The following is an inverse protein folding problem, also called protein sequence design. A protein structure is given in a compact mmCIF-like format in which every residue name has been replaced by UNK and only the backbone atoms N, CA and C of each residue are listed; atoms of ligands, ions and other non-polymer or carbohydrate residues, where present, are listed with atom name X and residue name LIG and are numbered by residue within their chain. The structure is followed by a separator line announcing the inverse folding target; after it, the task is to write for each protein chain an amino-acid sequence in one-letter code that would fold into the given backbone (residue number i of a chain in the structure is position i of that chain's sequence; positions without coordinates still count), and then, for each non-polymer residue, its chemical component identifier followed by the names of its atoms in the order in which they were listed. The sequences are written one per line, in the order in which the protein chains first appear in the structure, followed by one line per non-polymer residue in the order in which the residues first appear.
data_IF_938391932695
#
_entry.id   IF_938391932695
#
_cell.length_a   1.000
_cell.length_b   1.000
_cell.length_c   1.000
_cell.angle_alpha   90.00
_cell.angle_beta   90.00
_cell.angle_gamma   90.00
#
_symmetry.space_group_name_H-M   'P 1'
#
loop_
_entity.id
_entity.type
_entity.pdbx_description
1 polymer ?
#
# COMPACT_ATOMS: atom_id res chain seq x y z
N UNK A 1 25.25 15.33 10.12
CA UNK A 1 23.47 15.82 9.65
C UNK A 1 23.75 15.66 8.24
N UNK A 2 24.15 16.60 7.63
CA UNK A 2 24.08 16.49 6.14
C UNK A 2 24.03 15.33 5.26
N UNK A 3 26.06 15.41 5.66
CA UNK A 3 26.43 13.74 4.94
C UNK A 3 25.45 12.53 5.38
N UNK A 4 24.65 12.11 6.73
CA UNK A 4 23.94 10.93 6.47
C UNK A 4 22.54 11.55 6.02
N UNK A 5 21.89 12.22 6.17
CA UNK A 5 21.12 12.30 5.16
C UNK A 5 21.08 12.52 3.70
N UNK A 6 22.10 12.62 3.08
CA UNK A 6 22.81 12.97 1.83
C UNK A 6 22.86 11.04 1.75
N UNK A 7 23.50 10.47 2.31
CA UNK A 7 24.01 8.77 2.37
C UNK A 7 22.54 8.09 1.96
N UNK A 8 21.12 8.12 3.11
CA UNK A 8 19.81 7.44 3.00
C UNK A 8 19.70 8.27 1.72
N UNK A 9 19.34 9.35 1.22
CA UNK A 9 19.01 10.09 0.22
C UNK A 9 19.23 9.19 -1.32
N UNK A 10 20.77 8.72 -0.74
CA UNK A 10 21.47 8.28 -2.61
C UNK A 10 20.70 6.82 -2.59
N UNK A 11 20.35 5.73 -0.78
CA UNK A 11 19.26 4.67 -0.98
C UNK A 11 18.38 4.46 -1.70
N UNK A 12 17.68 5.30 -1.62
CA UNK A 12 16.46 5.89 -2.13
C UNK A 12 16.53 5.23 -3.47
N UNK A 13 17.10 5.93 -4.57
CA UNK A 13 16.74 5.74 -6.18
C UNK A 13 16.96 4.10 -6.26
N UNK A 14 18.27 3.77 -5.60
CA UNK A 14 17.73 2.06 -5.89
C UNK A 14 17.00 1.10 -5.33
N UNK A 15 16.46 1.56 -4.14
CA UNK A 15 15.74 0.73 -3.32
C UNK A 15 14.56 0.53 -4.09
N UNK A 16 13.66 2.27 -4.69
CA UNK A 16 12.70 2.24 -5.70
C UNK A 16 12.98 1.57 -6.78
N UNK A 17 13.89 1.67 -7.73
CA UNK A 17 13.99 0.43 -8.88
C UNK A 17 14.13 -1.52 -8.48
N UNK A 18 14.71 -1.42 -7.45
CA UNK A 18 14.60 -2.79 -7.38
C UNK A 18 12.72 -3.05 -6.51
N UNK A 19 12.64 -2.80 -5.52
CA UNK A 19 11.33 -3.05 -5.44
C UNK A 19 9.75 -2.66 -6.28
N UNK A 20 9.97 -1.80 -7.30
CA UNK A 20 8.98 -1.62 -8.53
C UNK A 20 9.25 -2.74 -10.07
N UNK A 21 10.84 -3.27 -10.23
CA UNK A 21 10.64 -4.14 -10.48
C UNK A 21 10.77 -5.72 -10.32
N UNK A 22 10.90 -5.94 -8.87
CA UNK A 22 10.56 -7.66 -8.44
C UNK A 22 8.86 -7.58 -8.34
N UNK A 23 8.31 -5.64 -8.46
CA UNK A 23 6.78 -6.13 -8.07
C UNK A 23 6.21 -6.13 -9.29
N UNK A 24 7.07 -5.41 -10.76
CA UNK A 24 6.66 -6.01 -11.86
C UNK A 24 6.80 -7.58 -12.34
N UNK A 25 7.64 -7.87 -11.81
CA UNK A 25 8.04 -9.33 -12.47
C UNK A 25 7.16 -10.52 -11.95
N UNK A 26 6.50 -10.02 -10.67
CA UNK A 26 5.75 -11.23 -9.64
C UNK A 26 4.79 -10.85 -10.34
N UNK A 27 3.70 -9.31 -11.42
CA UNK A 27 2.68 -9.32 -11.85
C UNK A 27 2.84 -10.11 -12.90
N UNK A 28 3.93 -10.16 -13.47
CA UNK A 28 3.42 -10.80 -14.98
C UNK A 28 3.99 -12.00 -14.82
N UNK A 29 4.63 -12.99 -13.77
CA UNK A 29 4.27 -14.34 -13.71
C UNK A 29 2.88 -14.99 -13.13
N UNK A 30 2.21 -13.62 -12.62
CA UNK A 30 0.67 -14.06 -12.46
C UNK A 30 0.25 -14.50 -13.78
N UNK A 31 -0.77 -15.36 -13.26
CA UNK A 31 -1.69 -16.14 -15.04
C UNK A 31 -2.72 -15.03 -15.23
N UNK A 32 -2.71 -14.55 -16.14
CA UNK A 32 -3.66 -13.94 -16.93
C UNK A 32 -3.43 -12.35 -15.97
N UNK A 33 -4.12 -11.25 -16.98
CA UNK A 33 -3.98 -10.10 -17.12
C UNK A 33 -5.66 -9.89 -16.44
N UNK A 34 -5.81 -8.16 -16.62
CA UNK A 34 -7.09 -7.33 -16.08
C UNK A 34 -8.04 -7.34 -17.19
N UNK A 35 -7.67 -7.93 -18.17
CA UNK A 35 -8.66 -7.98 -19.39
C UNK A 35 -8.69 -9.08 -20.10
N UNK A 36 -8.24 -10.52 -19.22
CA UNK A 36 -8.12 -12.09 -19.69
C UNK A 36 -9.40 -12.53 -19.92
N UNK A 37 -10.28 -11.64 -18.62
CA UNK A 37 -12.04 -12.32 -18.71
C UNK A 37 -12.37 -11.77 -19.71
N UNK A 38 -12.44 -10.59 -19.70
CA UNK A 38 -13.08 -9.51 -21.03
C UNK A 38 -12.97 -9.91 -22.45
N UNK A 39 -12.04 -11.00 -22.62
CA UNK A 39 -11.59 -11.55 -23.85
C UNK A 39 -12.27 -12.90 -24.00
N UNK A 40 -12.69 -13.55 -23.30
CA UNK A 40 -13.51 -14.87 -23.27
C UNK A 40 -15.10 -14.51 -23.17
N UNK A 41 -15.46 -13.54 -22.54
CA UNK A 41 -16.89 -13.21 -22.50
C UNK A 41 -17.04 -13.15 -24.08
N UNK A 42 -18.40 -14.01 -24.13
CA UNK A 42 -18.87 -13.83 -25.56
C UNK A 42 -19.80 -12.32 -26.00
N UNK A 43 -20.47 -11.99 -24.75
CA UNK A 43 -21.19 -10.34 -25.12
C UNK A 43 -19.96 -9.61 -25.45
N UNK A 44 -19.11 -9.30 -25.18
CA UNK A 44 -18.10 -8.50 -25.59
C UNK A 44 -17.30 -8.58 -26.87
N UNK A 45 -17.03 -7.38 -27.77
CA UNK A 45 -16.47 -7.33 -28.48
C UNK A 45 -15.21 -7.43 -28.51
N UNK A 46 -14.30 -8.04 -29.16
CA UNK A 46 -12.93 -8.83 -29.13
C UNK A 46 -12.05 -7.33 -29.38
N UNK A 47 -12.75 -6.79 -30.70
CA UNK A 47 -11.77 -5.28 -31.20
C UNK A 47 -12.05 -4.08 -29.94
N UNK A 48 -12.99 -3.80 -28.76
CA UNK A 48 -13.25 -3.01 -28.18
C UNK A 48 -12.03 -3.72 -26.88
N UNK A 49 -12.25 -4.39 -26.86
CA UNK A 49 -11.26 -5.26 -25.58
C UNK A 49 -9.56 -4.89 -25.95
N UNK A 50 -8.87 -5.31 -27.53
CA UNK A 50 -8.22 -4.84 -28.08
C UNK A 50 -7.58 -3.63 -28.41
N UNK A 51 -8.62 -2.60 -28.33
CA UNK A 51 -8.66 -1.07 -28.33
C UNK A 51 -8.41 -0.47 -26.99
N UNK A 52 -9.06 -1.23 -26.12
CA UNK A 52 -8.33 -0.82 -24.88
C UNK A 52 -6.99 -1.11 -24.33
N UNK A 53 -6.82 -2.56 -24.45
CA UNK A 53 -5.24 -2.88 -24.16
C UNK A 53 -4.05 -1.98 -24.53
N UNK A 54 -4.50 -1.37 -25.98
CA UNK A 54 -3.89 -0.51 -26.63
C UNK A 54 -3.89 0.87 -26.30
N UNK A 55 -4.85 1.24 -25.87
CA UNK A 55 -4.99 2.52 -24.65
C UNK A 55 -4.26 2.58 -23.80
N UNK A 56 -4.33 1.32 -22.72
CA UNK A 56 -3.49 0.81 -21.84
C UNK A 56 -2.07 0.58 -21.91
N UNK A 57 -1.52 0.53 -22.94
CA UNK A 57 0.04 0.58 -23.35
C UNK A 57 0.94 -1.14 -23.38
N UNK A 58 -0.45 -1.73 -23.41
CA UNK A 58 -0.44 -3.65 -23.37
C UNK A 58 -0.18 -4.38 -24.63
N UNK A 59 -0.66 -3.18 -25.82
CA UNK A 59 -0.26 -3.78 -27.22
C UNK A 59 -0.10 -2.78 -28.12
N UNK A 60 0.84 -2.87 -28.83
CA UNK A 60 1.28 -2.04 -30.24
C UNK A 60 0.53 -2.26 -31.14
N UNK A 61 -0.59 -1.64 -32.27
CA UNK A 61 -1.28 -1.65 -33.07
C UNK A 61 0.11 -1.89 -34.82
N UNK A 62 -0.33 -2.37 -34.92
CA UNK A 62 0.79 -2.93 -36.49
C UNK A 62 0.43 -2.12 -37.49
N UNK A 63 1.27 -1.33 -38.20
CA UNK A 63 0.75 -0.82 -39.98
C UNK A 63 0.89 -2.19 -40.87
N UNK A 64 0.24 -2.15 -41.68
CA UNK A 64 -0.15 -2.88 -42.56
C UNK A 64 0.90 -3.43 -43.49
N UNK A 65 2.62 -2.14 -43.06
CA UNK A 65 3.61 -2.12 -44.02
C UNK A 65 4.44 -3.61 -43.22
N UNK A 66 4.31 -3.10 -41.84
CA UNK A 66 4.93 -4.43 -40.84
C UNK A 66 4.36 -5.07 -40.67
N UNK A 67 3.26 -5.92 -41.39
CA UNK A 67 2.96 -7.14 -41.34
C UNK A 67 3.57 -7.62 -42.64
N UNK A 68 4.12 -7.50 -42.95
CA UNK A 68 4.98 -7.98 -44.46
C UNK A 68 5.91 -8.16 -44.29
N UNK A 69 6.78 -7.81 -42.98
CA UNK A 69 7.82 -8.13 -42.69
C UNK A 69 7.60 -9.47 -41.49
N UNK A 70 6.63 -9.87 -41.45
CA UNK A 70 6.19 -10.81 -40.74
C UNK A 70 6.22 -12.41 -41.46
N UNK A 71 6.45 -12.38 -42.63
CA UNK A 71 6.42 -13.63 -43.17
C UNK A 71 5.52 -14.46 -42.87
N UNK A 72 6.05 -15.48 -43.42
CA UNK A 72 4.72 -16.90 -43.35
C UNK A 72 5.04 -17.46 -42.41
N UNK A 73 3.88 -18.20 -41.17
CA UNK A 73 4.54 -18.60 -39.84
C UNK A 73 3.49 -19.48 -39.21
N UNK A 74 3.55 -21.01 -38.93
CA UNK A 74 2.49 -21.87 -38.57
C UNK A 74 1.96 -21.74 -37.04
N UNK A 75 0.65 -22.10 -37.00
CA UNK A 75 0.27 -22.00 -35.45
C UNK A 75 -0.85 -23.00 -35.78
N UNK A 76 -1.05 -23.72 -35.00
CA UNK A 76 -2.21 -24.95 -34.66
C UNK A 76 -1.83 -26.10 -35.87
N UNK A 77 -0.78 -25.98 -36.44
CA UNK A 77 -0.43 -27.14 -38.16
C UNK A 77 -1.05 -26.55 -39.16
N UNK A 78 -1.36 -25.20 -39.46
CA UNK A 78 -1.93 -24.07 -40.72
C UNK A 78 -1.13 -23.55 -40.75
N UNK A 79 -0.33 -22.94 -42.07
CA UNK A 79 0.75 -21.70 -42.28
C UNK A 79 -0.37 -20.57 -42.47
N UNK A 80 0.22 -19.61 -41.62
CA UNK A 80 -0.58 -17.71 -42.11
C UNK A 80 0.61 -17.18 -42.86
N UNK A 81 0.03 -16.37 -43.20
CA UNK A 81 0.71 -15.31 -44.05
C UNK A 81 0.01 -13.95 -43.70
N UNK A 82 1.02 -12.59 -43.71
CA UNK A 82 -0.34 -11.55 -43.67
C UNK A 82 -0.07 -10.78 -44.84
N UNK A 83 -0.76 -9.86 -45.99
CA UNK A 83 -0.19 -9.32 -47.48
C UNK A 83 -1.01 -7.84 -47.26
N UNK A 84 -0.29 -6.80 -47.37
CA UNK A 84 -0.71 -5.90 -47.41
C UNK A 84 -1.43 -5.09 -48.83
N UNK A 85 -2.59 -4.89 -48.89
CA UNK A 85 -3.34 -5.05 -50.16
C UNK A 85 -3.54 -2.97 -50.71
N UNK A 86 -3.22 -2.12 -49.57
CA UNK A 86 -3.34 -1.05 -49.30
C UNK A 86 -4.41 -0.50 -49.06
N UNK A 87 -5.40 -1.93 -48.08
CA UNK A 87 -6.50 -1.35 -47.65
C UNK A 87 -6.03 -1.11 -45.89
N UNK A 88 -7.09 -0.74 -45.12
CA UNK A 88 -6.97 0.02 -44.13
C UNK A 88 -6.47 -1.54 -42.55
N UNK A 89 -6.67 -2.51 -43.30
CA UNK A 89 -6.63 -3.91 -42.54
C UNK A 89 -6.05 -4.82 -43.73
N UNK A 90 -5.22 -5.83 -42.85
CA UNK A 90 -3.95 -6.43 -44.36
C UNK A 90 -5.37 -7.54 -44.56
N UNK A 91 -4.38 -8.44 -45.76
CA UNK A 91 -5.66 -9.17 -45.74
C UNK A 91 -4.27 -10.62 -45.30
N UNK A 92 -5.53 -11.57 -44.87
CA UNK A 92 -5.00 -12.80 -44.32
C UNK A 92 -5.37 -13.72 -44.87
N UNK A 93 -4.03 -14.38 -45.43
CA UNK A 93 -4.24 -15.82 -45.59
C UNK A 93 -3.53 -16.86 -44.75
N UNK A 94 -4.64 -18.00 -45.14
CA UNK A 94 -4.37 -19.22 -44.30
C UNK A 94 -4.34 -20.23 -45.26
N UNK A 95 -2.91 -21.62 -45.19
CA UNK A 95 -3.18 -22.37 -46.38
C UNK A 95 -3.03 -22.03 -47.34
N UNK A 96 -2.58 -20.83 -47.64
CA UNK A 96 -2.87 -20.54 -49.11
C UNK A 96 -4.02 -19.82 -49.97
N UNK A 97 -5.18 -19.45 -48.72
CA UNK A 97 -6.29 -19.49 -49.12
C UNK A 97 -6.90 -17.93 -48.05
N UNK A 98 -7.27 -16.87 -49.11
CA UNK A 98 -7.62 -15.67 -48.27
C UNK A 98 -8.68 -16.23 -47.44
N UNK A 99 -9.01 -15.03 -46.18
CA UNK A 99 -9.69 -15.90 -45.20
C UNK A 99 -10.24 -14.17 -44.95
N UNK A 100 -11.32 -14.36 -45.90
CA UNK A 100 -11.79 -13.22 -45.83
C UNK A 100 -13.28 -12.96 -44.79
N UNK A 101 -13.80 -12.62 -43.86
CA UNK A 101 -14.91 -12.49 -43.24
C UNK A 101 -14.02 -12.57 -41.20
N UNK A 102 -15.20 -12.41 -40.54
CA UNK A 102 -14.92 -12.60 -38.94
C UNK A 102 -14.33 -13.80 -38.89
N UNK A 103 -12.94 -14.20 -37.94
CA UNK A 103 -12.44 -15.43 -37.65
C UNK A 103 -13.74 -16.19 -37.01
N UNK A 104 -14.15 -17.47 -37.64
CA UNK A 104 -14.91 -18.55 -36.67
C UNK A 104 -14.54 -18.83 -35.48
N UNK A 105 -12.85 -18.40 -35.07
CA UNK A 105 -12.43 -19.37 -33.84
C UNK A 105 -11.91 -18.52 -33.44
N UNK A 106 -11.89 -18.44 -32.20
CA UNK A 106 -10.72 -17.35 -30.68
C UNK A 106 -10.17 -17.85 -30.56
N UNK A 107 -9.59 -19.30 -31.03
CA UNK A 107 -7.76 -19.61 -31.33
C UNK A 107 -7.38 -18.76 -31.94
N UNK A 108 -7.28 -18.12 -33.41
CA UNK A 108 -6.67 -17.77 -34.24
C UNK A 108 -6.23 -15.75 -33.79
N UNK A 109 -6.48 -15.63 -32.47
CA UNK A 109 -6.75 -14.18 -32.08
C UNK A 109 -4.72 -13.95 -30.88
N UNK A 110 -4.48 -15.12 -30.86
CA UNK A 110 -2.96 -15.12 -30.24
C UNK A 110 -2.43 -16.36 -31.11
N UNK A 111 -1.45 -15.47 -31.22
CA UNK A 111 -0.23 -16.06 -32.36
C UNK A 111 1.49 -15.69 -31.96
N UNK A 112 2.11 -16.52 -31.82
CA UNK A 112 3.85 -15.98 -31.60
C UNK A 112 4.86 -16.12 -32.53
N UNK A 113 5.78 -15.65 -33.00
CA UNK A 113 6.58 -15.17 -34.13
C UNK A 113 7.79 -14.99 -32.87
N UNK A 114 8.41 -16.09 -33.07
CA UNK A 114 9.89 -15.84 -32.30
C UNK A 114 9.70 -15.39 -30.96
N UNK A 115 10.25 -14.58 -30.10
CA UNK A 115 10.07 -13.86 -28.65
C UNK A 115 8.84 -13.40 -28.86
N UNK A 116 8.12 -12.83 -29.75
CA UNK A 116 6.57 -11.87 -29.62
C UNK A 116 5.67 -12.90 -29.72
N UNK A 117 4.64 -12.24 -29.07
CA UNK A 117 3.23 -12.27 -28.94
C UNK A 117 2.71 -11.36 -29.86
N UNK A 118 1.64 -11.71 -30.48
CA UNK A 118 0.28 -11.28 -31.62
C UNK A 118 -0.61 -11.20 -31.31
N UNK A 119 -1.86 -10.45 -31.13
CA UNK A 119 -2.91 -10.77 -30.91
C UNK A 119 -3.80 -9.85 -32.14
N UNK A 120 -4.92 -10.62 -32.52
CA UNK A 120 -5.56 -10.31 -33.95
C UNK A 120 -6.76 -9.71 -33.40
N UNK A 121 -7.74 -8.84 -33.46
CA UNK A 121 -8.93 -8.55 -33.40
C UNK A 121 -10.27 -8.97 -34.73
N UNK A 122 -11.49 -9.27 -34.27
CA UNK A 122 -12.27 -9.77 -35.40
C UNK A 122 -12.77 -8.68 -36.45
N UNK A 123 -11.58 -7.64 -36.31
CA UNK A 123 -11.53 -7.09 -37.97
C UNK A 123 -10.65 -6.90 -38.75
N UNK A 124 -9.46 -7.37 -38.02
CA UNK A 124 -8.50 -8.49 -38.63
C UNK A 124 -7.30 -7.40 -38.58
N UNK A 125 -7.38 -6.17 -37.65
CA UNK A 125 -5.84 -5.44 -36.64
C UNK A 125 -5.11 -6.37 -35.78
N UNK A 126 -3.88 -6.26 -36.47
CA UNK A 126 -3.14 -7.16 -35.73
C UNK A 126 -2.04 -6.29 -34.80
N UNK A 127 -2.16 -6.83 -33.72
CA UNK A 127 -1.39 -6.25 -32.46
C UNK A 127 -0.19 -6.78 -31.90
N UNK A 128 0.87 -6.32 -31.78
CA UNK A 128 1.96 -6.77 -31.28
C UNK A 128 1.94 -6.60 -29.73
N UNK A 129 1.95 -7.47 -28.88
CA UNK A 129 2.19 -7.37 -27.42
C UNK A 129 3.30 -6.72 -26.80
N UNK A 130 3.52 -5.97 -25.79
CA UNK A 130 4.62 -4.63 -25.25
C UNK A 130 5.55 -6.06 -24.09
N UNK A 131 6.38 -6.01 -24.70
CA UNK A 131 7.53 -7.18 -24.37
C UNK A 131 7.70 -6.86 -22.62
N UNK A 132 7.87 -7.52 -21.57
CA UNK A 132 7.94 -7.04 -19.74
C UNK A 132 8.81 -6.13 -19.83
N UNK A 133 9.97 -6.06 -20.42
CA UNK A 133 10.89 -5.44 -20.44
C UNK A 133 10.89 -3.89 -20.80
N UNK A 134 10.01 -3.47 -22.08
CA UNK A 134 10.04 -2.73 -22.59
C UNK A 134 8.53 -1.80 -21.97
N UNK A 135 7.95 -2.88 -21.77
CA UNK A 135 6.82 -2.21 -20.55
C UNK A 135 7.04 -1.67 -19.10
N UNK A 136 8.04 -2.49 -18.17
CA UNK A 136 8.54 -1.83 -17.18
C UNK A 136 9.35 -0.39 -17.49
N UNK A 137 10.11 -0.52 -18.35
CA UNK A 137 10.88 0.98 -18.55
C UNK A 137 9.75 2.03 -19.04
N UNK A 138 8.97 2.21 -20.02
CA UNK A 138 8.37 2.90 -20.06
C UNK A 138 7.20 3.42 -18.88
N UNK A 139 7.03 2.58 -18.46
CA UNK A 139 5.67 2.62 -17.32
C UNK A 139 7.11 3.87 -16.22
N UNK A 140 8.09 2.79 -15.82
CA UNK A 140 8.86 3.45 -14.90
C UNK A 140 9.35 4.96 -14.85
N UNK A 141 9.77 5.03 -16.48
CA UNK A 141 10.07 6.46 -16.72
C UNK A 141 8.96 7.25 -16.29
N UNK A 142 7.57 7.29 -16.71
CA UNK A 142 6.66 7.82 -16.94
C UNK A 142 6.36 7.75 -15.21
N UNK A 143 6.66 7.26 -14.42
CA UNK A 143 6.18 7.12 -12.91
C UNK A 143 7.54 8.21 -12.41
N UNK A 144 9.07 8.36 -13.11
CA UNK A 144 9.20 9.57 -12.99
C UNK A 144 9.35 10.88 -12.84
N UNK A 145 8.51 10.93 -13.70
CA UNK A 145 7.65 12.68 -14.35
C UNK A 145 6.22 12.76 -13.38
N UNK A 146 5.88 11.60 -12.62
CA UNK A 146 4.44 11.60 -12.27
C UNK A 146 3.28 11.34 -12.78
N UNK A 147 3.35 11.01 -14.01
CA UNK A 147 2.70 10.04 -14.28
C UNK A 147 2.63 8.32 -14.20
N UNK A 148 1.65 8.19 -13.02
CA UNK A 148 1.61 6.60 -12.99
C UNK A 148 0.61 5.66 -13.81
N UNK A 149 -0.28 6.31 -14.62
CA UNK A 149 -1.06 6.01 -16.00
C UNK A 149 -2.35 6.22 -15.01
N UNK A 150 -3.14 4.99 -15.59
CA UNK A 150 -4.81 4.97 -15.92
C UNK A 150 -4.93 3.84 -15.16
N UNK A 151 -5.86 3.53 -14.09
CA UNK A 151 -6.13 2.15 -12.75
C UNK A 151 -7.17 1.57 -14.60
N UNK A 152 -6.97 0.37 -14.55
CA UNK A 152 -7.91 -0.11 -15.08
C UNK A 152 -9.41 -0.63 -15.24
N UNK A 153 -9.48 -0.78 -13.39
CA UNK A 153 -10.42 -0.87 -12.39
C UNK A 153 -11.30 0.12 -12.84
N UNK A 154 -11.22 1.27 -12.63
CA UNK A 154 -11.46 2.67 -11.51
C UNK A 154 -11.69 3.63 -13.18
N UNK A 155 -10.89 3.36 -14.14
CA UNK A 155 -10.96 4.37 -15.10
C UNK A 155 -10.66 5.26 -14.87
N UNK A 156 -9.97 6.10 -14.15
CA UNK A 156 -9.30 7.50 -13.75
C UNK A 156 -7.63 7.52 -13.63
N UNK A 157 -7.18 8.33 -13.24
CA UNK A 157 -5.95 9.06 -13.54
C UNK A 157 -5.36 7.73 -11.98
N UNK A 158 -3.87 6.93 -11.87
CA UNK A 158 -4.01 6.29 -10.82
C UNK A 158 -3.63 7.57 -9.47
N UNK A 159 -2.68 8.59 -9.90
CA UNK A 159 -2.66 9.51 -8.37
C UNK A 159 -3.10 9.96 -7.76
N UNK A 160 -4.37 10.63 -8.47
CA UNK A 160 -5.69 10.99 -7.72
C UNK A 160 -6.41 10.17 -7.11
N UNK A 161 -6.50 8.28 -7.39
CA UNK A 161 -6.93 7.73 -6.58
C UNK A 161 -6.15 7.35 -5.57
N UNK A 162 -4.90 7.33 -5.29
CA UNK A 162 -3.57 6.66 -4.33
C UNK A 162 -3.72 7.88 -3.28
N UNK A 163 -4.00 9.08 -3.91
CA UNK A 163 -4.07 10.55 -3.29
C UNK A 163 -5.12 10.32 -2.29
N UNK A 164 -6.35 10.53 -2.51
CA UNK A 164 -7.41 10.09 -1.72
C UNK A 164 -7.40 9.14 -0.99
N UNK A 165 -6.96 7.79 -0.49
CA UNK A 165 -6.43 6.75 -0.24
C UNK A 165 -5.53 6.80 0.64
N UNK A 166 -3.90 7.47 0.34
CA UNK A 166 -3.28 7.84 0.99
C UNK A 166 -3.56 8.83 2.57
N UNK A 167 -4.63 9.93 2.46
CA UNK A 167 -4.81 10.92 3.11
C UNK A 167 -5.83 10.20 3.89
N UNK A 168 -6.71 8.85 3.81
CA UNK A 168 -7.60 8.52 4.65
C UNK A 168 -6.63 7.17 5.77
N UNK A 169 -5.73 6.25 5.23
CA UNK A 169 -4.97 5.91 5.91
C UNK A 169 -3.81 6.58 6.89
N UNK A 170 -3.54 7.74 6.72
CA UNK A 170 -2.42 9.19 6.94
C UNK A 170 -3.44 9.47 8.16
N UNK A 171 -4.66 9.82 8.64
CA UNK A 171 -5.88 9.59 9.58
C UNK A 171 -5.84 8.89 10.29
N UNK A 172 -6.07 7.85 10.10
CA UNK A 172 -6.55 6.25 10.70
C UNK A 172 -4.88 6.22 11.37
N UNK A 173 -4.05 6.26 10.57
CA UNK A 173 -2.28 5.76 11.28
C UNK A 173 -2.26 6.98 12.12
N UNK A 174 -2.84 7.95 12.23
CA UNK A 174 -2.24 9.43 13.40
C UNK A 174 -2.99 9.01 14.14
N UNK A 175 -4.05 8.91 14.29
CA UNK A 175 -5.36 8.49 15.10
C UNK A 175 -4.87 7.19 16.35
N UNK A 176 -4.62 6.42 15.47
CA UNK A 176 -3.85 4.92 16.12
C UNK A 176 -2.87 5.09 16.95
N UNK A 177 -1.60 6.23 16.39
CA UNK A 177 -0.87 6.38 17.34
C UNK A 177 -1.03 7.19 18.41
N UNK A 178 -1.82 8.39 18.42
CA UNK A 178 -1.99 9.24 19.16
C UNK A 178 -2.74 7.90 20.91
N UNK A 179 -3.96 6.91 20.31
CA UNK A 179 -4.11 5.90 21.26
C UNK A 179 -3.46 5.35 22.08
N UNK A 180 -1.96 4.56 20.97
CA UNK A 180 -1.08 3.92 21.04
C UNK A 180 -0.53 4.56 22.39
N UNK A 181 0.47 5.85 21.92
CA UNK A 181 1.20 6.73 23.23
C UNK A 181 0.15 7.21 23.99
N UNK A 182 -0.60 7.86 23.15
CA UNK A 182 -1.40 8.68 24.87
C UNK A 182 -2.54 7.75 26.07
N UNK A 183 -2.58 6.44 25.76
CA UNK A 183 -2.40 5.44 26.73
C UNK A 183 -1.24 4.55 27.00
N UNK A 184 -0.68 4.32 26.53
CA UNK A 184 0.54 2.98 26.35
C UNK A 184 1.84 3.77 27.63
N UNK A 185 1.89 5.34 27.01
CA UNK A 185 3.36 5.65 28.03
C UNK A 185 2.67 6.19 28.73
N UNK A 186 1.52 6.64 29.61
CA UNK A 186 1.19 6.92 30.88
C UNK A 186 1.15 5.56 31.84
N UNK A 187 -0.04 4.46 31.10
CA UNK A 187 0.49 3.33 31.98
C UNK A 187 1.66 2.51 31.95
N UNK A 188 2.43 2.55 30.89
CA UNK A 188 3.64 1.82 31.67
C UNK A 188 4.65 2.56 32.92
N UNK A 189 4.08 3.91 32.79
CA UNK A 189 4.73 5.05 33.56
C UNK A 189 4.13 5.02 34.79
N UNK A 190 2.77 4.79 35.36
CA UNK A 190 2.25 4.26 36.71
C UNK A 190 2.34 3.04 37.02
N UNK A 191 2.58 1.99 35.59
CA UNK A 191 2.89 0.55 36.15
C UNK A 191 4.50 0.51 36.95
N UNK A 192 5.54 1.60 36.05
CA UNK A 192 6.76 1.13 36.58
C UNK A 192 6.58 1.96 37.92
N UNK A 193 5.98 3.10 38.93
CA UNK A 193 6.28 4.11 40.28
C UNK A 193 6.20 2.92 41.11
N UNK A 194 5.06 2.02 40.81
CA UNK A 194 4.83 0.74 42.01
C UNK A 194 5.18 -0.53 41.22
N UNK A 195 6.27 -1.04 41.65
CA UNK A 195 5.96 -2.47 40.25
C UNK A 195 5.67 -3.20 41.83
N UNK A 196 5.36 -4.26 40.98
CA UNK A 196 4.56 -5.46 42.00
C UNK A 196 2.82 -5.43 42.20
N UNK A 197 2.74 -3.99 42.01
CA UNK A 197 1.54 -3.57 42.24
C UNK A 197 0.20 -3.89 41.41
N UNK A 198 -1.40 -3.99 42.20
CA UNK A 198 -2.17 -4.30 41.36
C UNK A 198 -2.18 -3.79 39.73
N UNK A 199 -1.77 -2.25 39.97
CA UNK A 199 -2.02 -1.45 38.87
C UNK A 199 -1.04 -2.16 37.98
N UNK A 200 0.43 -2.56 38.70
CA UNK A 200 1.14 -2.98 37.49
C UNK A 200 1.26 -4.29 36.62
N UNK A 201 0.47 -5.62 37.66
CA UNK A 201 -0.08 -6.47 37.12
C UNK A 201 -1.04 -6.52 36.33
N UNK A 202 -2.21 -5.24 36.68
CA UNK A 202 -3.42 -5.61 35.78
C UNK A 202 -2.86 -4.92 34.06
N UNK A 203 -2.00 -4.09 34.11
CA UNK A 203 -1.56 -3.59 33.20
C UNK A 203 -0.80 -4.32 32.19
N UNK A 204 0.06 -5.04 33.01
CA UNK A 204 0.93 -6.44 32.63
C UNK A 204 0.16 -7.44 31.69
N UNK A 205 -0.98 -7.81 32.36
CA UNK A 205 -1.93 -8.48 31.92
C UNK A 205 -2.96 -8.06 31.20
N UNK A 206 -2.99 -7.06 30.52
CA UNK A 206 -3.60 -5.86 29.34
C UNK A 206 -2.63 -6.07 28.33
N UNK A 207 -1.56 -5.41 28.60
CA UNK A 207 -0.53 -5.68 27.28
C UNK A 207 -0.45 -7.12 27.48
N UNK A 208 -0.71 -8.25 27.93
CA UNK A 208 0.03 -9.59 27.24
C UNK A 208 -1.48 -10.17 26.44
N UNK A 209 -2.48 -9.81 26.91
CA UNK A 209 -4.00 -9.97 25.74
C UNK A 209 -3.70 -8.39 24.89
N UNK A 210 -3.22 -7.73 24.57
CA UNK A 210 -3.05 -7.19 23.33
C UNK A 210 -2.05 -7.18 22.57
N UNK A 211 -0.90 -7.87 23.20
CA UNK A 211 -0.10 -8.73 22.48
C UNK A 211 -0.36 -9.96 21.97
N UNK A 212 -1.35 -11.00 22.27
CA UNK A 212 -1.34 -12.22 21.68
C UNK A 212 -2.71 -12.37 20.99
N UNK A 213 -3.61 -11.12 21.05
CA UNK A 213 -4.32 -11.45 20.20
C UNK A 213 -4.08 -10.77 18.96
N UNK A 214 -4.60 -11.34 17.44
CA UNK A 214 -4.27 -11.03 16.68
C UNK A 214 -5.35 -9.89 15.92
N UNK A 215 -4.45 -8.88 15.38
CA UNK A 215 -5.49 -7.83 15.32
C UNK A 215 -6.64 -7.82 14.37
N UNK A 216 -6.44 -8.68 13.50
CA UNK A 216 -8.13 -9.34 12.19
C UNK A 216 -8.68 -9.33 13.04
N UNK A 217 -8.62 -10.39 14.47
CA UNK A 217 -9.77 -10.98 15.40
C UNK A 217 -9.52 -9.97 16.06
N UNK A 218 -9.43 -8.84 16.43
CA UNK A 218 -9.62 -7.81 17.34
C UNK A 218 -10.73 -6.68 16.42
N UNK A 219 -10.15 -6.82 14.75
CA UNK A 219 -10.99 -5.87 14.40
C UNK A 219 -12.74 -6.68 14.18
N UNK A 220 -12.61 -7.85 14.06
CA UNK A 220 -13.73 -8.67 13.69
C UNK A 220 -14.43 -8.34 15.49
N UNK A 221 -13.95 -8.58 16.39
CA UNK A 221 -14.53 -8.82 17.57
C UNK A 221 -15.45 -6.61 17.60
N UNK A 222 -14.79 -6.36 17.35
CA UNK A 222 -15.11 -5.01 17.17
C UNK A 222 -16.06 -4.29 16.28
N UNK A 223 -16.63 -5.07 15.02
CA UNK A 223 -17.14 -5.24 14.44
C UNK A 223 -18.45 -5.80 14.75
N UNK A 224 -18.32 -6.77 15.22
CA UNK A 224 -19.39 -7.57 15.74
C UNK A 224 -19.86 -6.71 17.62
N UNK A 225 -18.96 -5.93 17.59
CA UNK A 225 -19.42 -4.90 19.18
C UNK A 225 -20.24 -4.02 18.90
N UNK A 226 -20.10 -3.34 17.32
CA UNK A 226 -20.53 -2.43 16.49
C UNK A 226 -22.03 -2.60 16.11
N UNK A 227 -21.98 -4.10 15.37
CA UNK A 227 -23.17 -4.65 14.90
C UNK A 227 -24.39 -4.71 16.26
N UNK A 228 -23.90 -5.58 17.37
CA UNK A 228 -25.24 -5.68 18.56
C UNK A 228 -25.57 -4.69 19.57
N UNK A 229 -24.01 -3.24 19.85
CA UNK A 229 -24.58 -2.46 20.31
C UNK A 229 -25.15 -1.64 19.68
N UNK A 230 -24.93 -1.12 18.16
CA UNK A 230 -25.86 -0.05 17.58
C UNK A 230 -25.17 1.50 18.39
N UNK A 231 -23.93 1.13 18.99
CA UNK A 231 -23.42 2.65 19.67
C UNK A 231 -21.90 3.15 18.77
N UNK A 232 -21.70 2.22 17.32
CA UNK A 232 -20.88 2.77 16.48
C UNK A 232 -21.03 1.78 15.11
N UNK A 233 -20.54 2.95 14.24
CA UNK A 233 -20.61 2.42 12.78
C UNK A 233 -19.99 0.99 12.21
N UNK A 234 -20.49 0.32 11.66
CA UNK A 234 -19.79 -1.21 11.51
C UNK A 234 -18.76 -0.93 10.49
N UNK A 235 -18.62 0.03 9.92
CA UNK A 235 -17.58 0.46 8.78
C UNK A 235 -17.60 1.62 7.92
N UNK A 236 -16.62 1.76 7.05
CA UNK A 236 -16.60 2.70 5.98
C UNK A 236 -16.25 4.14 7.21
N UNK A 237 -16.16 5.54 6.14
CA UNK A 237 -15.48 6.83 6.61
C UNK A 237 -16.99 7.81 7.14
N UNK A 238 -17.80 7.45 6.77
CA UNK A 238 -18.31 8.35 7.18
C UNK A 238 -20.18 8.25 6.50
N UNK A 239 -21.11 8.46 7.17
CA UNK A 239 -22.75 8.11 7.14
C UNK A 239 -23.34 8.23 5.85
N UNK A 240 -23.94 7.62 5.31
CA UNK A 240 -25.05 8.20 4.17
C UNK A 240 -25.19 9.41 4.34
N UNK A 241 -25.92 10.02 5.54
CA UNK A 241 -26.38 11.45 5.44
C UNK A 241 -25.24 12.50 5.63
N UNK A 242 -23.62 12.22 5.55
CA UNK A 242 -22.88 12.72 5.84
C UNK A 242 -23.05 14.82 5.37
N UNK A 243 -23.45 13.81 3.81
CA UNK A 243 -23.61 15.23 2.80
C UNK A 243 -24.61 16.62 3.30
N UNK A 244 -25.31 16.16 4.61
CA UNK A 244 -26.51 16.45 4.99
C UNK A 244 -25.98 17.71 5.90
N UNK A 245 -24.64 17.15 6.60
CA UNK A 245 -24.38 17.95 7.94
C UNK A 245 -23.76 18.99 7.84
N UNK A 246 -24.24 19.96 8.59
CA UNK A 246 -23.16 21.28 9.09
C UNK A 246 -21.40 20.73 9.40
N UNK A 247 -20.81 21.74 9.62
CA UNK A 247 -19.17 21.24 9.65
C UNK A 247 -18.82 20.81 10.90
N UNK A 248 -19.62 20.89 12.25
CA UNK A 248 -19.57 20.52 13.40
C UNK A 248 -20.12 18.71 13.16
N UNK A 249 -21.42 18.90 12.75
CA UNK A 249 -21.69 17.23 12.07
C UNK A 249 -20.77 16.15 11.22
N UNK A 250 -20.14 17.09 10.21
CA UNK A 250 -19.53 16.05 9.22
C UNK A 250 -17.94 15.97 10.27
N UNK A 251 -17.32 16.47 11.14
CA UNK A 251 -16.60 16.32 11.86
C UNK A 251 -17.01 15.41 13.07
N UNK A 252 -17.86 15.15 13.55
CA UNK A 252 -18.59 14.45 14.80
C UNK A 252 -18.43 13.26 13.90
N UNK A 253 -19.17 13.25 12.88
CA UNK A 253 -19.23 11.92 11.79
C UNK A 253 -17.97 11.19 11.81
N UNK A 254 -17.19 11.92 10.99
CA UNK A 254 -15.90 10.98 10.80
C UNK A 254 -15.03 10.63 11.85
N UNK A 255 -14.90 11.65 13.18
CA UNK A 255 -14.78 11.11 14.19
C UNK A 255 -15.15 9.61 14.76
N UNK A 256 -16.88 9.75 14.69
CA UNK A 256 -17.21 8.57 15.28
C UNK A 256 -16.59 7.22 14.27
N UNK A 257 -16.84 7.24 12.75
CA UNK A 257 -15.92 6.21 12.52
C UNK A 257 -14.70 5.87 12.29
N UNK A 258 -13.69 6.64 12.27
CA UNK A 258 -12.45 6.85 12.53
C UNK A 258 -12.32 5.98 14.57
N UNK A 259 -13.29 6.43 15.58
CA UNK A 259 -12.72 5.60 16.42
C UNK A 259 -12.00 4.28 16.30
N UNK A 260 -13.61 3.23 16.30
CA UNK A 260 -13.13 1.55 16.13
C UNK A 260 -11.68 1.75 15.66
N UNK A 261 -11.87 1.60 14.10
CA UNK A 261 -10.54 1.31 13.39
C UNK A 261 -9.23 1.88 14.02
N UNK A 262 -9.43 3.19 14.63
CA UNK A 262 -7.78 3.70 15.40
C UNK A 262 -7.80 2.71 16.86
N UNK A 263 -8.80 2.81 17.65
CA UNK A 263 -8.62 1.80 18.80
C UNK A 263 -7.94 0.37 18.81
N UNK A 264 -8.73 -0.31 17.61
CA UNK A 264 -8.24 -1.42 17.37
C UNK A 264 -6.65 -1.87 17.09
N UNK A 265 -6.21 -0.70 15.94
CA UNK A 265 -4.72 -0.43 15.56
C UNK A 265 -4.13 0.05 17.17
N UNK A 266 -4.65 0.97 17.39
CA UNK A 266 -3.82 1.87 18.77
C UNK A 266 -3.80 1.25 19.68
N UNK A 267 -4.85 0.40 20.49
CA UNK A 267 -4.44 -1.27 21.57
C UNK A 267 -3.80 -1.85 20.94
N UNK A 268 -3.59 -2.41 19.85
CA UNK A 268 -2.24 -3.74 19.96
C UNK A 268 -1.25 -3.13 19.50
N UNK A 269 -0.85 -1.72 19.61
CA UNK A 269 0.31 -1.30 19.42
C UNK A 269 0.94 -0.74 20.83
N UNK A 270 -0.26 -0.18 21.77
CA UNK A 270 -0.10 0.44 22.69
C UNK A 270 0.30 -0.40 24.18
N UNK A 271 -0.22 -2.02 23.68
CA UNK A 271 0.77 -2.98 24.81
C UNK A 271 2.22 -2.72 24.63
N UNK A 272 2.53 -3.05 23.52
CA UNK A 272 4.38 -2.69 23.16
C UNK A 272 4.90 -1.81 23.77
N UNK A 273 4.30 -0.69 23.63
CA UNK A 273 5.04 0.94 24.05
C UNK A 273 4.71 1.25 25.74
N UNK A 274 3.84 0.69 26.37
CA UNK A 274 3.07 0.03 27.62
C UNK A 274 4.48 -0.50 28.65
N UNK A 275 5.11 -1.50 27.50
CA UNK A 275 5.95 -2.60 28.24
C UNK A 275 7.23 -1.73 28.30
N UNK A 276 7.66 -1.02 27.22
CA UNK A 276 8.85 -0.34 26.73
C UNK A 276 9.03 1.16 27.48
N UNK A 277 7.97 1.19 27.98
CA UNK A 277 7.80 2.75 28.90
C UNK A 277 8.01 2.01 30.78
N UNK A 278 7.41 1.10 30.70
CA UNK A 278 7.63 0.60 31.77
C UNK A 278 8.90 -0.11 32.27
N UNK A 279 9.65 -0.41 31.63
CA UNK A 279 10.95 -1.15 31.16
C UNK A 279 11.63 0.40 31.40
N UNK A 280 11.96 1.10 30.73
CA UNK A 280 12.61 2.05 30.30
C UNK A 280 12.38 3.35 31.73
N UNK A 281 11.41 3.21 32.31
CA UNK A 281 11.39 3.70 33.73
C UNK A 281 11.72 3.20 34.37
N UNK A 282 11.53 1.97 34.68
CA UNK A 282 12.25 1.05 35.97
C UNK A 282 13.64 1.73 35.99
N UNK A 283 14.42 1.30 34.61
CA UNK A 283 15.91 1.45 34.73
C UNK A 283 16.07 2.77 34.88
N UNK A 284 15.41 3.78 34.44
CA UNK A 284 16.10 5.06 34.91
C UNK A 284 15.76 5.16 36.36
N UNK A 285 14.73 5.08 36.89
CA UNK A 285 14.58 5.48 38.68
C UNK A 285 15.30 4.82 39.30
N UNK A 286 16.11 3.44 38.98
CA UNK A 286 17.64 2.76 39.38
C UNK A 286 18.81 3.62 39.29
N UNK A 287 18.57 4.50 38.63
CA UNK A 287 20.04 5.79 37.78
C UNK A 287 20.52 6.32 39.25
N UNK A 288 21.82 6.59 39.85
CA UNK A 288 22.89 7.11 40.41
C UNK A 288 22.00 8.99 40.15
N UNK A 289 22.11 9.02 39.12
CA UNK A 289 21.19 10.45 38.71
C UNK A 289 19.85 11.19 39.81
N UNK A 290 18.97 9.63 39.59
CA UNK A 290 17.94 10.02 40.64
C UNK A 290 18.02 9.93 41.67
N UNK A 291 19.01 8.49 42.28
CA UNK A 291 19.19 8.83 44.15
C UNK A 291 20.04 10.17 44.29
N UNK A 292 20.66 10.85 43.49
CA UNK A 292 20.89 12.18 43.91
C UNK A 292 20.07 13.18 43.86
N UNK A 293 19.20 13.48 43.19
CA UNK A 293 17.96 13.99 43.11
C UNK A 293 17.22 13.94 44.23
N UNK A 294 16.87 12.83 44.38
CA UNK A 294 16.34 12.20 45.93
C UNK A 294 16.95 13.27 47.40
N UNK A 295 18.29 13.06 47.16
CA UNK A 295 18.91 13.36 48.30
C UNK A 295 19.26 14.82 48.24
N UNK A 296 18.92 15.34 47.19
CA UNK A 296 18.82 16.97 47.04
C UNK A 296 17.52 17.50 47.39
N UNK A 297 16.46 16.87 47.70
CA UNK A 297 15.08 17.08 48.12
C UNK A 297 14.33 17.10 46.96
N UNK A 298 14.58 16.70 45.92
CA UNK A 298 13.41 17.25 44.73
C UNK A 298 12.43 16.47 44.98
N UNK A 299 10.74 16.92 44.83
CA UNK A 299 9.70 16.60 44.97
C UNK A 299 9.68 14.84 43.85
N UNK A 300 8.84 14.14 44.48
CA UNK A 300 8.09 13.07 43.91
C UNK A 300 8.23 13.00 42.74
N UNK A 301 7.02 13.81 42.17
CA UNK A 301 6.99 13.87 40.30
C UNK A 301 7.84 14.88 40.04
N UNK A 302 8.98 15.80 40.96
CA UNK A 302 10.06 16.40 40.16
C UNK A 302 11.09 15.16 39.46
N UNK A 303 11.09 14.30 40.63
CA UNK A 303 12.34 13.27 40.45
C UNK A 303 11.22 12.24 38.77
N UNK A 304 10.22 12.13 39.09
CA UNK A 304 9.77 11.58 37.98
C UNK A 304 9.48 11.97 36.86
N UNK A 305 9.20 13.37 36.40
CA UNK A 305 9.01 13.74 34.99
C UNK A 305 10.13 14.58 34.76
N UNK A 306 11.06 15.30 35.30
CA UNK A 306 12.03 16.01 35.23
C UNK A 306 13.05 15.46 34.95
N UNK A 307 13.59 14.13 35.87
CA UNK A 307 14.87 13.26 36.02
C UNK A 307 14.76 12.07 35.37
N UNK A 308 14.29 11.09 35.56
CA UNK A 308 13.74 9.86 35.09
C UNK A 308 12.75 9.53 33.59
N UNK A 309 11.44 10.54 33.59
CA UNK A 309 10.96 10.31 32.15
C UNK A 309 11.43 10.84 31.08
N UNK A 310 12.33 12.00 31.20
CA UNK A 310 13.27 12.73 30.45
C UNK A 310 14.36 11.80 29.56
N UNK A 311 14.61 10.44 30.55
CA UNK A 311 15.72 9.89 29.61
C UNK A 311 15.11 8.50 29.00
N UNK A 312 14.32 8.16 30.35
CA UNK A 312 13.61 6.84 29.92
C UNK A 312 12.69 6.84 28.17
N UNK A 313 12.26 8.46 28.06
CA UNK A 313 11.27 8.44 26.78
C UNK A 313 12.46 8.64 25.25
N UNK A 314 14.03 8.23 25.41
CA UNK A 314 14.29 8.61 24.36
C UNK A 314 14.18 7.08 23.34
N UNK A 315 14.52 5.73 23.75
CA UNK A 315 14.12 5.01 23.13
C UNK A 315 12.65 4.66 22.78
N UNK A 316 11.84 5.34 23.10
CA UNK A 316 10.25 5.88 22.72
C UNK A 316 10.20 6.47 21.78
N UNK A 317 10.81 7.34 21.90
CA UNK A 317 11.33 8.44 20.02
C UNK A 317 11.46 7.62 19.70
N UNK A 318 12.42 6.86 19.62
CA UNK A 318 12.93 6.05 18.65
C UNK A 318 11.82 5.17 18.11
N UNK A 319 11.04 4.18 18.78
CA UNK A 319 10.11 3.49 18.05
C UNK A 319 8.76 4.17 17.32
N UNK A 320 8.51 5.45 17.93
CA UNK A 320 7.55 6.64 17.26
C UNK A 320 8.08 6.60 15.94
N UNK A 321 9.58 6.63 15.51
CA UNK A 321 9.35 6.75 14.02
C UNK A 321 9.00 5.68 13.29
N UNK A 322 9.24 4.31 13.96
CA UNK A 322 9.17 3.38 13.37
C UNK A 322 7.95 3.00 12.81
N UNK A 323 7.06 3.42 14.07
CA UNK A 323 5.46 2.77 13.88
C UNK A 323 5.12 3.73 12.62
N UNK A 324 5.75 5.02 12.83
CA UNK A 324 4.70 5.80 11.77
C UNK A 324 5.22 5.31 10.38
N UNK A 325 6.31 4.81 10.44
CA UNK A 325 6.54 4.00 9.40
C UNK A 325 6.08 2.86 8.94
N UNK A 326 5.83 2.07 9.90
CA UNK A 326 4.93 0.60 9.99
C UNK A 326 3.56 0.63 9.55
N UNK A 327 3.15 1.98 10.56
CA UNK A 327 0.91 2.08 10.30
C UNK A 327 1.12 3.06 8.92
N UNK A 328 2.08 3.06 8.26
CA UNK A 328 2.15 3.70 6.88
C UNK A 328 1.36 2.56 5.62
N UNK A 329 2.46 1.26 6.08
CA UNK A 329 2.44 0.59 5.32
C UNK A 329 1.92 -0.59 5.54
N UNK A 330 1.21 -1.18 7.00
CA UNK A 330 0.40 -1.72 7.46
C UNK A 330 -0.87 -2.08 8.26
N UNK A 331 -1.91 -1.09 7.84
CA UNK A 331 -3.19 -1.03 8.12
C UNK A 331 -4.27 -2.03 7.26
N UNK A 332 -3.73 -2.17 6.61
CA UNK A 332 -4.28 -3.60 5.01
C UNK A 332 -5.43 -4.01 5.86
N UNK A 333 -5.55 -5.09 6.80
CA UNK A 333 -6.08 -6.26 7.26
C UNK A 333 -7.46 -5.49 8.02
N UNK A 334 -6.99 -4.07 8.96
CA UNK A 334 -8.50 -3.02 9.20
C UNK A 334 -9.05 -2.79 8.57
N UNK A 335 -8.33 -2.05 7.54
CA UNK A 335 -8.80 -1.77 6.32
C UNK A 335 -9.79 -2.50 5.51
N UNK A 336 -9.85 -3.13 5.57
CA UNK A 336 -10.30 -4.42 4.63
C UNK A 336 -11.47 -4.51 5.55
N UNK A 337 -11.39 -5.44 7.12
CA UNK A 337 -12.62 -5.88 7.57
C UNK A 337 -13.42 -5.02 8.33
N UNK A 338 -12.78 -3.23 8.22
CA UNK A 338 -13.60 -2.35 9.02
C UNK A 338 -14.15 -1.71 7.32
N UNK A 339 -13.94 -1.77 6.62
CA UNK A 339 -14.64 -1.02 5.64
C UNK A 339 -13.68 0.29 5.02
N UNK A 340 -12.66 0.39 5.91
CA UNK A 340 -12.02 1.75 5.87
C UNK A 340 -11.34 1.91 4.58
N UNK A 341 -11.87 3.34 3.91
CA UNK A 341 -11.03 3.70 2.31
C UNK A 341 -9.61 4.04 2.60
N UNK A 342 -9.07 3.40 3.23
CA UNK A 342 -7.52 3.43 2.77
C UNK A 342 -6.51 2.81 1.77
N UNK A 343 -5.31 2.55 1.72
CA UNK A 343 -3.96 2.78 0.74
C UNK A 343 -3.90 1.37 0.33
N UNK A 344 -3.63 0.45 1.87
CA UNK A 344 -3.33 -0.88 2.09
C UNK A 344 -4.83 -1.55 1.17
N UNK A 345 -5.95 -1.13 1.47
CA UNK A 345 -7.31 -1.83 0.94
C UNK A 345 -7.35 -1.24 -0.32
N UNK A 346 -6.66 -0.04 -0.29
CA UNK A 346 -6.54 -0.16 -1.97
C UNK A 346 -5.75 -0.87 -3.01
N UNK A 347 -4.51 -1.38 -2.42
CA UNK A 347 -3.47 -2.40 -2.71
C UNK A 347 -4.24 -3.94 -2.94
N UNK A 348 -4.64 -4.34 -1.84
CA UNK A 348 -5.63 -5.50 -2.25
C UNK A 348 -6.60 -5.50 -3.35
N UNK A 349 -7.23 -4.38 -3.59
CA UNK A 349 -8.57 -4.30 -4.80
C UNK A 349 -7.36 -4.36 -5.82
N UNK A 350 -6.75 -3.70 -6.01
CA UNK A 350 -5.87 -3.64 -7.36
C UNK A 350 -4.71 -4.74 -7.83
N UNK A 351 -4.54 -5.79 -6.82
CA UNK A 351 -3.99 -7.12 -6.69
C UNK A 351 -5.04 -8.09 -7.38
N UNK A 352 -5.92 -8.14 -6.75
CA UNK A 352 -7.20 -8.93 -7.03
C UNK A 352 -8.18 -9.04 -8.31
N UNK A 353 -8.02 -7.48 -8.51
CA UNK A 353 -7.98 -6.69 -10.12
C UNK A 353 -7.21 -7.07 -11.09
N UNK A 354 -6.22 -7.38 -11.07
CA UNK A 354 -5.01 -7.27 -11.66
C UNK A 354 -4.52 -5.98 -12.72
N UNK A 355 -4.64 -4.96 -12.00
CA UNK A 355 -4.79 -3.23 -12.18
C UNK A 355 -3.38 -3.25 -12.74
N UNK A 356 -1.88 -3.57 -12.65
CA UNK A 356 -0.85 -3.50 -13.06
C UNK A 356 -0.71 -2.18 -12.49
N UNK A 357 -1.47 -0.96 -13.45
CA UNK A 357 -0.58 0.26 -12.95
C UNK A 357 -1.13 1.16 -11.32
N UNK A 358 -2.40 0.94 -10.90
CA UNK A 358 -2.88 1.12 -9.79
C UNK A 358 -2.15 0.18 -8.53
N UNK A 359 -1.22 -0.97 -8.87
CA UNK A 359 -0.58 -2.09 -7.67
C UNK A 359 0.94 -1.71 -8.07
N UNK A 360 1.38 -1.05 -9.34
CA UNK A 360 2.90 -0.76 -9.68
C UNK A 360 2.89 0.85 -8.41
N UNK A 361 2.31 1.56 -8.70
CA UNK A 361 2.14 2.80 -8.10
C UNK A 361 1.70 2.96 -6.79
N UNK A 362 1.30 2.25 -6.18
CA UNK A 362 1.00 1.55 -5.18
C UNK A 362 1.74 1.43 -4.04
N UNK A 363 2.45 0.35 -4.27
CA UNK A 363 3.44 -0.39 -3.94
C UNK A 363 4.48 0.71 -3.75
N UNK A 364 4.92 1.64 -5.04
CA UNK A 364 5.93 2.38 -5.18
C UNK A 364 5.80 3.61 -3.83
N UNK A 365 4.72 3.94 -3.78
CA UNK A 365 4.12 4.97 -3.19
C UNK A 365 4.59 4.43 -1.87
N UNK A 366 3.87 3.54 -1.03
CA UNK A 366 4.01 2.72 0.15
C UNK A 366 5.89 2.43 0.74
N UNK A 367 6.24 2.12 -0.63
CA UNK A 367 7.56 2.17 -0.52
C UNK A 367 8.36 3.53 -0.04
N UNK A 368 8.18 4.99 -0.74
CA UNK A 368 8.82 5.92 -0.42
C UNK A 368 7.84 6.54 0.68
N UNK A 369 6.73 6.37 1.11
CA UNK A 369 6.65 7.01 2.18
C UNK A 369 6.96 5.68 3.71
N UNK A 370 7.47 4.11 3.34
CA UNK A 370 8.04 3.87 4.83
C UNK A 370 9.08 4.48 4.68
N UNK A 371 10.37 5.20 3.70
CA UNK A 371 11.33 5.83 3.33
C UNK A 371 11.72 6.93 3.99
N UNK A 372 10.10 7.39 3.83
CA UNK A 372 10.14 8.96 4.43
C UNK A 372 10.01 9.18 5.55
N UNK A 373 9.02 8.31 6.33
CA UNK A 373 8.73 7.95 7.88
C UNK A 373 10.08 7.29 8.36
N UNK A 374 10.74 6.40 8.08
CA UNK A 374 12.15 6.42 8.56
C UNK A 374 13.01 7.86 8.42
N UNK A 375 13.00 8.28 7.79
CA UNK A 375 13.68 9.33 7.41
C UNK A 375 13.11 10.72 9.02
N UNK A 376 12.02 10.05 8.76
CA UNK A 376 11.38 11.30 9.81
C UNK A 376 11.79 10.56 11.20
N UNK A 377 11.64 9.37 11.25
CA UNK A 377 12.81 8.69 12.62
C UNK A 377 13.77 8.80 13.16
N UNK A 378 14.36 9.10 11.87
CA UNK A 378 16.66 9.42 12.50
C UNK A 378 16.49 10.51 12.33
N UNK A 379 15.27 11.70 11.83
CA UNK A 379 15.53 13.57 12.56
C UNK A 379 14.93 13.35 13.63
N UNK A 380 13.77 13.30 13.85
CA UNK A 380 13.60 13.04 15.48
C UNK A 380 14.47 12.23 16.67
N UNK A 381 15.37 11.24 16.35
CA UNK A 381 16.17 10.54 17.07
C UNK A 381 17.51 11.62 17.50
N UNK A 382 18.04 12.48 15.98
CA UNK A 382 18.94 13.26 16.19
C UNK A 382 19.08 14.37 16.59
N UNK A 383 17.23 14.75 16.66
CA UNK A 383 17.04 15.95 17.86
C UNK A 383 17.14 15.49 19.18
N UNK A 384 16.48 14.08 19.60
CA UNK A 384 16.81 13.87 21.02
C UNK A 384 18.04 13.86 21.63
N UNK A 385 18.39 12.63 21.07
CA UNK A 385 19.57 12.53 21.24
C UNK A 385 21.03 12.76 20.70
N UNK A 386 21.83 13.96 20.82
CA UNK A 386 23.07 14.70 20.22
C UNK A 386 24.00 13.87 20.19
N UNK A 387 24.24 12.17 20.67
CA UNK A 387 25.22 11.43 20.64
C UNK A 387 25.04 10.60 19.42
N UNK A 388 24.04 10.45 18.74
CA UNK A 388 23.26 9.99 17.60
C UNK A 388 24.07 10.70 15.77
N UNK A 389 24.43 12.19 16.97
CA UNK A 389 25.03 13.16 15.60
C UNK A 389 26.32 12.65 14.84
N UNK A 390 27.51 11.43 15.76
CA UNK A 390 28.72 11.88 15.91
C UNK A 390 29.34 10.36 15.17
N UNK A 391 28.06 9.49 15.02
CA UNK A 391 28.46 8.31 14.19
C UNK A 391 27.50 8.19 13.12
#
# INVERSE_FOLDING_TARGET
MLTFTLRRMLSIPPLILVVSLLTFLLLKTAPGDFYSQQEVDPMRSLTEVLRQKESAGLLNRLAPSELDNLGEFTDSGSTWSFQDDGLPTPTIICDGKVVNGRFASRSLLNFQIGPTKYQCDDEGVVYRKVGPVEGFFSWFFNALTGDFGRSYKFNRPVFGIIAERLWNTLILSVAALVIAYGLGIPLGIFAAVKPNSPIDHTAGILAFIGLSVPTVFSALLAVLFATYSGLFPIGDMRSLDYDLYGFWGKLGDRLHHLFLPALVLGTSAMAGYMRQARGNMIEALGQDYVRTARAKGVSHTGVLFKHAFRNAVNPLVTLFGYSLASLLSGSLLVEIVMNWPGLGRLVFEAISAKDEPLVLASVLISTLLLVFGNLVADLLLAMVDPRVRLS
#
